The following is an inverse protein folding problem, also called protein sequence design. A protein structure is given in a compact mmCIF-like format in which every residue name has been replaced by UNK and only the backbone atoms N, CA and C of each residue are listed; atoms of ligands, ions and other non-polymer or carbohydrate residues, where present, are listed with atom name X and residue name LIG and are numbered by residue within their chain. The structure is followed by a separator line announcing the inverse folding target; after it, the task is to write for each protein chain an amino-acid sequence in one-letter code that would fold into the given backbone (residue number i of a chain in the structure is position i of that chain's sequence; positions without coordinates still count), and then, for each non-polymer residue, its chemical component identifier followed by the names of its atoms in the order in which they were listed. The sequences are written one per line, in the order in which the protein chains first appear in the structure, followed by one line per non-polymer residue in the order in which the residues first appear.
data_IF_597386244325
#
_entry.id   IF_597386244325
#
_cell.length_a   1.000
_cell.length_b   1.000
_cell.length_c   1.000
_cell.angle_alpha   90.00
_cell.angle_beta   90.00
_cell.angle_gamma   90.00
#
_symmetry.space_group_name_H-M   'P 1'
#
loop_
_entity.id
_entity.type
_entity.pdbx_description
1 polymer ?
#
# COMPACT_ATOMS: atom_id res chain seq x y z
N UNK A 1 5.07 -0.02 -8.48
CA UNK A 1 5.11 -0.32 -7.26
C UNK A 1 4.64 -1.49 -6.66
N UNK A 2 5.56 -2.04 -5.73
CA UNK A 2 5.54 -3.78 -5.62
C UNK A 2 4.26 -4.15 -4.86
N UNK A 3 4.13 -2.71 -3.74
CA UNK A 3 3.37 -2.79 -2.53
C UNK A 3 1.82 -3.30 -3.18
N UNK A 4 1.35 -2.46 -4.55
CA UNK A 4 0.03 -2.40 -4.77
C UNK A 4 -0.17 -3.77 -5.17
N UNK A 5 1.02 -4.35 -6.02
CA UNK A 5 0.55 -5.55 -6.35
C UNK A 5 0.53 -6.94 -5.70
N UNK A 6 1.60 -6.64 -4.70
CA UNK A 6 1.26 -7.74 -3.55
C UNK A 6 -0.11 -7.75 -2.26
N UNK A 7 -0.60 -6.46 -2.37
CA UNK A 7 -1.77 -6.43 -1.81
C UNK A 7 -2.87 -7.02 -3.10
N UNK A 8 -3.25 -6.21 -3.84
CA UNK A 8 -3.78 -6.85 -4.91
C UNK A 8 -3.88 -8.66 -5.36
N UNK A 9 -2.33 -8.88 -5.01
CA UNK A 9 -2.65 -10.21 -5.01
C UNK A 9 -3.10 -11.31 -3.94
N UNK A 10 -2.62 -10.50 -2.55
CA UNK A 10 -3.59 -11.46 -1.49
C UNK A 10 -4.45 -10.69 -1.32
N UNK A 11 -5.49 -10.13 -1.71
CA UNK A 11 -7.06 -10.07 -1.56
C UNK A 11 -7.65 -10.73 -2.59
N UNK A 12 -6.73 -11.06 -3.53
CA UNK A 12 -7.34 -12.05 -4.47
C UNK A 12 -7.04 -13.58 -4.51
N UNK A 13 -5.88 -13.89 -3.69
CA UNK A 13 -5.88 -15.39 -2.74
C UNK A 13 -6.64 -15.41 -1.93
N UNK A 14 -7.10 -15.00 -0.82
CA UNK A 14 -7.77 -14.43 0.04
C UNK A 14 -9.22 -14.62 -0.31
N UNK A 15 -9.38 -14.19 -1.27
CA UNK A 15 -11.29 -14.02 -1.99
C UNK A 15 -12.10 -12.88 -1.29
N UNK A 16 -10.98 -11.74 -0.94
CA UNK A 16 -11.31 -10.57 -0.26
C UNK A 16 -12.86 -9.66 -0.91
N UNK A 17 -12.40 -9.74 -2.25
CA UNK A 17 -13.23 -9.20 -3.31
C UNK A 17 -12.33 -8.70 -4.49
N UNK A 18 -12.76 -7.16 -5.20
CA UNK A 18 -12.10 -6.70 -5.99
C UNK A 18 -12.20 -5.01 -5.46
N UNK A 19 -11.02 -4.53 -4.99
CA UNK A 19 -10.81 -2.99 -4.72
C UNK A 19 -10.88 -2.38 -5.90
N UNK A 20 -11.70 -1.03 -5.84
CA UNK A 20 -11.85 -0.16 -6.50
C UNK A 20 -10.77 1.13 -6.44
N UNK A 21 -9.88 1.31 -6.27
CA UNK A 21 -9.35 2.08 -5.50
C UNK A 21 -7.91 1.68 -5.26
N UNK A 22 -6.94 1.78 -5.14
CA UNK A 22 -5.36 1.22 -4.62
C UNK A 22 -5.74 1.38 -3.37
N UNK A 23 -6.05 2.24 -2.77
CA UNK A 23 -6.05 2.10 -0.98
C UNK A 23 -7.35 0.93 -0.64
N UNK A 24 -8.46 0.73 -1.47
CA UNK A 24 -9.53 -0.19 -1.09
C UNK A 24 -8.89 -1.28 -0.53
N UNK A 25 -7.54 -1.95 -1.68
CA UNK A 25 -6.88 -3.42 -1.36
C UNK A 25 -6.28 -3.11 -0.16
N UNK A 26 -5.80 -1.91 0.54
CA UNK A 26 -4.97 -2.06 2.11
C UNK A 26 -6.47 -2.19 3.01
N UNK A 27 -7.70 -1.35 3.11
CA UNK A 27 -8.36 -1.76 3.79
C UNK A 27 -9.21 -3.17 3.69
N UNK A 28 -9.20 -3.38 2.70
CA UNK A 28 -9.57 -4.78 2.46
C UNK A 28 -8.86 -5.90 3.41
N UNK A 29 -7.44 -5.56 3.15
CA UNK A 29 -6.28 -6.50 4.10
C UNK A 29 -6.11 -6.03 5.45
N UNK A 30 -6.87 -5.30 6.24
CA UNK A 30 -6.72 -4.41 7.46
C UNK A 30 -7.78 -5.24 8.06
N UNK A 31 -9.36 -5.18 6.96
CA UNK A 31 -9.94 -5.72 7.52
C UNK A 31 -10.56 -7.22 7.77
N UNK A 32 -9.45 -8.20 7.16
CA UNK A 32 -9.36 -9.28 6.80
C UNK A 32 -7.95 -9.50 8.08
N UNK A 33 -7.47 -8.72 9.04
CA UNK A 33 -6.88 -8.75 10.40
C UNK A 33 -5.27 -9.03 9.56
N UNK A 34 -4.65 -8.76 8.53
CA UNK A 34 -3.56 -9.78 7.80
C UNK A 34 -3.07 -8.29 7.78
N UNK A 35 -3.14 -7.27 8.15
CA UNK A 35 -2.33 -5.53 8.68
C UNK A 35 -2.95 -5.16 9.48
N UNK A 36 -1.70 -4.89 10.40
CA UNK A 36 -2.08 -4.09 11.52
C UNK A 36 -3.01 -2.54 11.32
N UNK A 37 -3.62 -1.98 12.10
CA UNK A 37 -4.58 -0.75 11.55
C UNK A 37 -3.46 -0.14 11.23
N UNK A 38 -2.59 0.22 11.95
CA UNK A 38 -1.51 1.08 11.61
C UNK A 38 -0.38 1.06 10.35
N UNK A 39 -0.19 0.06 10.06
CA UNK A 39 0.80 0.04 8.58
C UNK A 39 -0.24 -0.01 7.87
N UNK A 40 -1.99 -0.27 8.00
CA UNK A 40 -3.06 -0.30 6.48
C UNK A 40 -2.67 1.44 6.74
N UNK A 41 -2.92 2.00 7.64
CA UNK A 41 -3.22 3.52 7.38
C UNK A 41 -1.71 3.89 7.03
N UNK A 42 -0.54 3.93 6.74
CA UNK A 42 0.85 4.53 6.42
C UNK A 42 1.10 3.75 5.06
N UNK A 43 0.25 2.48 4.50
CA UNK A 43 0.18 2.29 3.08
C UNK A 43 -0.62 2.80 2.41
N UNK A 44 -1.88 3.50 3.03
CA UNK A 44 -3.28 4.00 2.48
C UNK A 44 -2.30 5.38 2.44
N UNK A 45 -1.71 6.02 3.00
CA UNK A 45 -1.22 7.49 2.75
C UNK A 45 -0.17 7.35 1.83
N UNK A 46 0.63 6.42 1.73
CA UNK A 46 1.67 6.55 0.51
C UNK A 46 0.93 6.40 -0.65
N UNK A 47 -0.20 5.38 -1.03
CA UNK A 47 -0.64 5.15 -1.98
C UNK A 47 -1.53 6.25 -2.28
N UNK A 48 -2.42 6.96 -1.72
CA UNK A 48 -2.64 8.05 -1.82
C UNK A 48 -2.23 9.34 -2.12
N UNK A 49 -1.05 9.47 -1.31
CA UNK A 49 -0.22 10.60 -1.84
C UNK A 49 0.27 9.98 -3.45
N UNK A 50 0.30 9.17 -3.77
CA UNK A 50 0.97 8.92 -5.11
C UNK A 50 0.14 9.28 -5.96
N UNK A 51 -1.90 8.91 -5.38
CA UNK A 51 -2.55 9.06 -6.32
C UNK A 51 -2.97 11.06 -6.78
N UNK A 52 -2.66 11.45 -5.26
CA UNK A 52 -2.54 12.96 -5.57
C UNK A 52 -1.57 13.67 -5.93
N UNK A 53 -0.54 12.98 -5.84
CA UNK A 53 0.62 13.33 -6.82
C UNK A 53 0.64 13.42 -7.95
N UNK A 54 0.34 12.22 -8.92
CA UNK A 54 -0.12 11.93 -10.23
C UNK A 54 -0.84 12.90 -11.07
N UNK A 55 -1.99 13.31 -10.17
CA UNK A 55 -2.84 14.26 -10.60
C UNK A 55 -2.53 15.77 -10.17
N UNK A 56 -1.76 15.87 -9.20
CA UNK A 56 -1.18 16.63 -8.74
C UNK A 56 0.33 16.99 -9.41
N UNK A 57 1.12 16.16 -10.07
CA UNK A 57 2.29 16.28 -10.81
C UNK A 57 2.73 17.60 -11.00
N UNK A 58 1.91 18.00 -11.94
CA UNK A 58 2.27 19.38 -12.87
C UNK A 58 2.65 20.21 -11.81
N UNK A 59 2.41 20.51 -10.20
CA UNK A 59 2.64 21.68 -9.17
C UNK A 59 3.09 21.16 -8.62
N UNK A 60 3.21 19.66 -8.04
CA UNK A 60 3.85 19.18 -6.54
C UNK A 60 5.32 19.30 -6.86
N UNK A 61 5.94 19.66 -6.03
CA UNK A 61 7.38 19.56 -5.77
C UNK A 61 8.26 18.43 -5.68
N UNK A 62 8.71 17.78 -6.86
CA UNK A 62 9.32 16.25 -6.38
C UNK A 62 10.18 15.85 -5.50
N UNK A 63 10.79 16.79 -5.12
CA UNK A 63 12.11 16.68 -3.90
C UNK A 63 11.34 16.58 -2.54
N UNK A 64 10.07 16.88 -2.15
CA UNK A 64 8.63 16.48 -0.85
C UNK A 64 8.57 15.21 -1.11
N UNK A 65 8.09 14.83 -2.47
CA UNK A 65 7.38 13.44 -2.93
C UNK A 65 8.89 12.55 -2.55
N UNK A 66 10.11 12.80 -3.15
CA UNK A 66 11.55 11.46 -2.96
C UNK A 66 11.54 11.48 -1.59
N UNK A 67 11.36 12.81 -0.41
CA UNK A 67 12.03 12.56 0.87
C UNK A 67 10.98 11.71 1.80
N UNK A 68 9.31 11.57 0.97
CA UNK A 68 8.65 11.17 2.00
C UNK A 68 8.66 9.43 1.26
N UNK A 69 8.92 9.13 0.26
CA UNK A 69 8.77 8.03 -0.40
C UNK A 69 10.50 7.64 0.22
N UNK A 70 11.99 7.93 0.55
CA UNK A 70 12.48 7.37 0.97
C UNK A 70 12.51 7.22 2.49
N UNK A 71 12.09 7.75 3.32
CA UNK A 71 11.12 7.98 5.08
C UNK A 71 10.65 6.91 5.10
N UNK A 72 9.82 6.12 3.99
CA UNK A 72 8.35 5.54 4.01
C UNK A 72 8.67 4.11 3.38
N UNK A 73 10.00 3.86 2.75
CA UNK A 73 10.45 2.78 2.43
C UNK A 73 10.84 1.50 3.56
N UNK A 74 10.91 2.02 5.05
CA UNK A 74 10.58 0.89 5.78
C UNK A 74 9.32 0.20 5.99
N UNK A 75 8.63 1.31 5.75
CA UNK A 75 6.66 0.54 6.03
C UNK A 75 7.03 -0.50 4.57
N UNK A 76 7.02 -0.43 3.61
CA UNK A 76 7.62 -1.01 2.69
C UNK A 76 7.69 -2.16 3.05
N UNK A 77 8.82 -2.44 3.73
CA UNK A 77 9.55 -3.53 4.50
C UNK A 77 9.02 -4.59 5.40
N UNK A 78 8.22 -3.74 5.86
CA UNK A 78 7.29 -4.12 6.83
C UNK A 78 5.74 -5.15 5.77
N UNK A 79 5.67 -4.79 5.14
CA UNK A 79 4.28 -4.90 4.18
C UNK A 79 4.73 -6.27 3.77
N UNK A 80 6.48 -5.88 3.13
CA UNK A 80 6.71 -7.28 2.16
C UNK A 80 7.43 -8.55 3.15
N UNK A 81 7.11 -8.80 4.58
CA UNK A 81 7.31 -9.38 5.35
C UNK A 81 6.30 -10.21 5.56
N UNK A 82 4.89 -9.54 5.75
CA UNK A 82 3.41 -9.54 6.14
C UNK A 82 3.54 -10.36 4.78
N UNK A 83 3.64 -10.37 3.34
CA UNK A 83 3.22 -10.82 1.95
C UNK A 83 3.94 -11.87 2.49
N UNK A 84 5.05 -12.12 2.17
CA UNK A 84 5.86 -13.41 2.00
C UNK A 84 5.48 -14.20 3.32
N UNK A 85 4.93 -13.79 4.63
CA UNK A 85 4.79 -15.24 5.42
C UNK A 85 3.32 -15.71 5.41
N UNK A 86 1.92 -14.94 4.77
CA UNK A 86 1.14 -15.32 3.96
C UNK A 86 1.33 -15.90 2.98
N UNK A 87 2.49 -15.56 2.05
CA UNK A 87 2.71 -16.65 0.93
C UNK A 87 3.67 -17.85 0.79
N UNK A 88 2.97 -18.27 2.30
CA UNK A 88 3.91 -19.86 3.23
C UNK A 88 2.69 -20.89 2.93
N UNK A 89 1.79 -20.65 2.08
CA UNK A 89 1.00 -22.20 1.86
C UNK A 89 0.92 -22.37 0.73
#
# INVERSE_FOLDING_TARGET
MPSLSGACHLVRVRKLGVPQESRDAFDMLGEADLLKPVLRDRLKSMVGFRNVAVHGYRKLNIEIVRTIVETRLGDFREFAKVVLQEGHE
#
